data_IF_775818371368
#
_entry.id   IF_775818371368
#
_cell.length_a   1.000
_cell.length_b   1.000
_cell.length_c   1.000
_cell.angle_alpha   90.00
_cell.angle_beta   90.00
_cell.angle_gamma   90.00
#
_symmetry.space_group_name_H-M   'P 1'
#
loop_
_entity.id
_entity.type
_entity.pdbx_description
1 polymer ?
#
# COMPACT_ATOMS: atom_id res chain seq x y z
N UNK A 1 -8.24 -14.87 -5.95
CA UNK A 1 -8.35 -13.50 -5.68
C UNK A 1 -9.58 -12.61 -6.42
N UNK A 2 -10.57 -12.31 -5.73
CA UNK A 2 -11.28 -11.93 -6.50
C UNK A 2 -12.06 -10.73 -6.51
N UNK A 3 -11.04 -9.93 -7.41
CA UNK A 3 -11.26 -8.59 -6.73
C UNK A 3 -13.05 -7.45 -7.25
N UNK A 4 -13.22 -8.28 -7.70
CA UNK A 4 -15.00 -7.68 -7.85
C UNK A 4 -15.51 -7.82 -6.34
N UNK A 5 -15.28 -9.48 -5.31
CA UNK A 5 -16.24 -9.38 -4.06
C UNK A 5 -15.09 -8.30 -3.07
N UNK A 6 -13.49 -8.53 -3.47
CA UNK A 6 -13.01 -7.70 -2.82
C UNK A 6 -13.54 -6.01 -2.77
N UNK A 7 -13.79 -5.46 -3.75
CA UNK A 7 -14.47 -4.28 -3.72
C UNK A 7 -15.41 -4.11 -3.29
N UNK A 8 -16.62 -4.38 -3.53
CA UNK A 8 -17.43 -5.06 -2.69
C UNK A 8 -17.56 -4.72 -1.04
N UNK A 9 -16.81 -5.64 -0.17
CA UNK A 9 -16.50 -5.79 1.03
C UNK A 9 -15.97 -4.92 1.34
N UNK A 10 -14.72 -3.75 0.72
CA UNK A 10 -14.00 -2.63 0.85
C UNK A 10 -14.77 -1.27 0.82
N UNK A 11 -16.26 -1.35 0.18
CA UNK A 11 -16.70 -0.30 -0.15
C UNK A 11 -17.67 -0.01 0.95
N UNK A 12 -17.96 -1.41 1.92
CA UNK A 12 -18.35 -1.40 2.85
C UNK A 12 -17.72 -1.25 4.38
N UNK A 13 -16.58 -0.95 4.20
CA UNK A 13 -15.60 -0.99 5.16
C UNK A 13 -15.60 0.25 5.78
N UNK A 14 -16.49 1.12 5.70
CA UNK A 14 -16.76 2.28 6.46
C UNK A 14 -17.98 2.50 7.08
N UNK A 15 -18.96 1.67 7.03
CA UNK A 15 -20.03 1.41 7.92
C UNK A 15 -19.54 1.37 9.49
N UNK A 16 -20.28 1.82 10.59
CA UNK A 16 -20.00 2.24 12.12
C UNK A 16 -19.77 0.59 12.11
N UNK A 17 -18.93 0.25 13.38
CA UNK A 17 -18.66 -0.89 13.78
C UNK A 17 -17.93 -2.00 12.95
N UNK A 18 -17.59 -1.60 12.07
CA UNK A 18 -16.95 -2.70 10.54
C UNK A 18 -15.59 -2.78 10.95
N UNK A 19 -14.98 -3.69 11.08
CA UNK A 19 -13.71 -4.52 10.74
C UNK A 19 -13.01 -5.09 9.80
N UNK A 20 -12.12 -4.32 8.69
CA UNK A 20 -12.16 -4.97 7.79
C UNK A 20 -10.31 -5.84 7.70
N UNK A 21 -10.11 -6.73 7.42
CA UNK A 21 -8.58 -7.05 7.60
C UNK A 21 -8.08 -7.17 5.96
N UNK A 22 -7.41 -6.06 5.86
CA UNK A 22 -6.45 -6.85 4.09
C UNK A 22 -5.73 -7.30 4.56
N UNK A 23 -4.80 -7.93 3.36
CA UNK A 23 -3.79 -8.54 3.04
C UNK A 23 -3.46 -7.30 2.13
N UNK A 24 -1.87 -7.07 2.00
CA UNK A 24 -0.89 -5.91 0.82
C UNK A 24 -2.06 -4.96 1.43
N UNK A 25 -2.06 -5.01 -0.06
CA UNK A 25 -2.99 -4.12 -1.36
C UNK A 25 -4.70 -3.94 -1.70
N UNK A 26 -5.23 -5.12 -1.12
CA UNK A 26 -6.67 -5.58 -1.17
C UNK A 26 -7.63 -4.54 -0.90
N UNK A 27 -8.36 -4.40 -1.71
CA UNK A 27 -9.37 -3.29 -2.17
C UNK A 27 -8.50 -1.52 -2.66
N UNK A 28 -7.61 -2.20 -3.38
CA UNK A 28 -6.76 -0.63 -4.27
C UNK A 28 -8.09 -0.37 -5.57
N UNK A 29 -8.00 0.76 -5.28
CA UNK A 29 -8.80 1.86 -6.06
C UNK A 29 -10.10 1.47 -5.99
N UNK A 30 -10.71 0.89 -4.85
CA UNK A 30 -12.14 1.67 -3.97
C UNK A 30 -11.82 2.36 -2.87
N UNK A 31 -12.69 2.76 -2.67
CA UNK A 31 -12.46 4.36 -2.13
C UNK A 31 -13.92 3.47 -1.04
N UNK A 32 -13.29 3.91 0.64
CA UNK A 32 -14.18 3.87 1.39
C UNK A 32 -14.54 5.19 2.19
N UNK A 33 -15.72 4.97 2.33
CA UNK A 33 -17.03 6.41 2.25
C UNK A 33 -16.98 6.53 3.62
N UNK A 34 -17.03 6.46 4.59
CA UNK A 34 -17.57 6.68 5.99
C UNK A 34 -19.43 6.76 5.46
N UNK A 35 -19.88 5.98 7.02
CA UNK A 35 -20.96 5.30 6.94
C UNK A 35 -21.51 4.16 5.43
N UNK A 36 -20.55 4.00 4.60
CA UNK A 36 -20.18 2.51 4.10
C UNK A 36 -21.29 3.26 2.54
N UNK A 37 -21.27 2.22 1.68
CA UNK A 37 -21.68 2.27 0.01
C UNK A 37 -22.75 3.33 -0.06
N UNK A 38 -23.02 4.11 -0.59
CA UNK A 38 -23.86 4.74 -1.34
C UNK A 38 -24.95 4.45 -1.60
N UNK A 39 -26.46 5.09 -1.18
CA UNK A 39 -27.52 4.34 -1.66
C UNK A 39 -27.37 4.54 -3.43
N UNK A 40 -28.08 4.15 -3.74
CA UNK A 40 -28.56 4.34 -5.73
C UNK A 40 -29.77 5.78 -5.21
N UNK A 41 -29.33 6.53 -6.36
CA UNK A 41 -30.76 7.61 -6.69
C UNK A 41 -31.94 7.22 -6.33
N UNK A 42 -32.77 8.02 -5.82
CA UNK A 42 -34.35 7.92 -5.92
C UNK A 42 -34.77 7.48 -4.67
N UNK A 43 -33.81 6.67 -3.42
CA UNK A 43 -34.19 6.43 -2.07
C UNK A 43 -33.92 7.18 -1.36
N UNK A 44 -35.03 8.46 -1.01
CA UNK A 44 -34.67 9.03 0.35
C UNK A 44 -34.50 8.56 2.09
N UNK A 45 -35.02 7.52 1.56
CA UNK A 45 -35.24 6.58 3.17
C UNK A 45 -33.96 6.54 3.40
N UNK A 46 -33.07 5.49 2.77
CA UNK A 46 -32.10 5.18 2.52
C UNK A 46 -30.73 5.98 2.86
N UNK A 47 -31.47 7.28 2.00
CA UNK A 47 -30.12 8.60 2.52
C UNK A 47 -30.31 8.66 3.69
N UNK A 48 -31.21 8.94 4.10
CA UNK A 48 -31.81 9.24 5.78
C UNK A 48 -30.80 8.06 6.61
N UNK A 49 -30.74 7.22 6.39
CA UNK A 49 -29.99 6.13 6.57
C UNK A 49 -28.83 6.03 6.73
N UNK A 50 -28.47 6.67 5.67
CA UNK A 50 -26.73 6.66 4.80
C UNK A 50 -26.15 7.78 5.73
N UNK A 51 -26.87 9.01 6.06
CA UNK A 51 -26.32 9.71 6.60
C UNK A 51 -26.18 10.28 8.13
N UNK A 52 -27.21 9.02 9.06
CA UNK A 52 -27.20 8.70 10.20
C UNK A 52 -25.81 8.17 10.21
N UNK A 53 -26.15 6.57 9.81
CA UNK A 53 -24.34 5.86 9.86
C UNK A 53 -23.37 7.02 9.95
N UNK A 54 -23.38 7.68 8.67
CA UNK A 54 -22.20 8.53 8.29
C UNK A 54 -22.15 9.54 9.17
N UNK A 55 -22.54 10.46 9.93
CA UNK A 55 -22.64 10.91 11.16
C UNK A 55 -21.71 10.58 12.57
N UNK A 56 -22.42 8.97 12.29
CA UNK A 56 -22.20 8.40 13.79
C UNK A 56 -20.87 7.72 13.53
N UNK A 57 -20.25 7.65 12.49
CA UNK A 57 -18.64 6.93 12.23
C UNK A 57 -17.41 8.44 12.39
N UNK A 58 -18.05 9.85 11.81
CA UNK A 58 -17.56 11.30 11.87
C UNK A 58 -17.51 11.55 13.29
N UNK A 59 -18.50 11.46 14.39
CA UNK A 59 -18.53 11.94 15.35
C UNK A 59 -17.55 10.38 16.49
N UNK A 60 -17.40 9.69 15.48
CA UNK A 60 -16.61 8.73 16.60
C UNK A 60 -15.11 8.67 16.02
N UNK A 61 -14.76 9.88 15.45
CA UNK A 61 -13.19 10.17 14.80
C UNK A 61 -12.74 9.93 13.47
N UNK A 62 -14.14 8.81 12.69
CA UNK A 62 -14.19 8.51 11.27
C UNK A 62 -12.79 7.11 11.35
N UNK A 63 -12.26 7.21 9.93
CA UNK A 63 -11.84 5.58 9.95
C UNK A 63 -10.19 5.44 10.38
N UNK A 64 -10.14 4.57 10.92
CA UNK A 64 -8.85 4.05 12.06
C UNK A 64 -8.23 3.22 10.77
N UNK A 65 -7.31 2.90 10.23
CA UNK A 65 -5.96 2.50 9.71
C UNK A 65 -5.09 2.14 10.56
N UNK A 66 -5.19 0.61 10.76
CA UNK A 66 -4.11 -0.28 11.10
C UNK A 66 -3.19 -0.69 10.28
N UNK A 67 -1.77 -0.32 10.23
CA UNK A 67 -0.92 -1.28 9.66
C UNK A 67 -0.09 -2.33 10.85
N UNK A 68 -0.12 -3.43 10.29
CA UNK A 68 0.39 -4.94 11.55
C UNK A 68 2.00 -4.84 11.22
N UNK A 69 2.40 -3.80 9.96
CA UNK A 69 3.67 -4.29 9.81
C UNK A 69 4.14 -3.16 8.65
N UNK A 70 5.65 -3.06 8.33
CA UNK A 70 5.99 -1.80 7.51
C UNK A 70 6.33 -2.76 6.34
N UNK A 71 5.95 -2.32 5.15
CA UNK A 71 6.09 -3.08 3.91
C UNK A 71 7.29 -2.15 3.20
N UNK A 72 7.90 -2.89 2.58
CA UNK A 72 9.16 -2.64 1.73
C UNK A 72 9.52 -1.22 1.32
N UNK A 73 8.31 -0.68 0.81
CA UNK A 73 8.49 0.43 0.16
C UNK A 73 7.43 1.76 1.38
N UNK A 74 8.21 2.77 1.50
CA UNK A 74 7.13 3.83 2.11
C UNK A 74 6.17 4.28 1.53
N UNK A 75 6.14 4.34 -0.12
CA UNK A 75 4.68 4.67 -0.72
C UNK A 75 3.19 3.64 -0.70
N UNK A 76 3.68 2.42 -0.04
CA UNK A 76 2.95 1.45 -0.10
C UNK A 76 2.67 1.97 1.15
N UNK A 77 2.50 2.21 2.44
CA UNK A 77 2.27 2.86 3.97
C UNK A 77 1.81 3.53 3.85
N UNK A 78 2.41 5.00 2.50
CA UNK A 78 1.18 6.29 2.42
C UNK A 78 -0.18 5.60 1.97
N UNK A 79 -0.20 4.78 1.09
CA UNK A 79 -1.00 4.55 0.25
C UNK A 79 -1.79 3.86 1.37
N UNK A 80 -1.88 3.15 2.16
CA UNK A 80 -2.17 2.55 3.57
C UNK A 80 -2.90 3.50 4.46
N UNK A 81 -2.57 4.51 4.86
CA UNK A 81 -2.49 6.13 5.54
C UNK A 81 -3.62 6.62 4.62
N UNK A 82 -3.39 7.02 3.57
CA UNK A 82 -4.34 7.77 2.55
C UNK A 82 -5.49 6.92 2.30
N UNK A 83 -6.27 5.92 3.28
CA UNK A 83 -7.25 4.99 3.26
C UNK A 83 -8.47 6.27 3.98
N UNK A 84 -7.97 6.17 5.19
CA UNK A 84 -8.34 7.54 6.07
C UNK A 84 -8.19 8.86 5.84
N UNK A 85 -9.46 9.37 5.96
CA UNK A 85 -9.21 10.66 6.07
C UNK A 85 -9.21 11.90 5.05
N UNK A 86 -10.30 10.75 3.67
CA UNK A 86 -10.34 11.69 2.56
C UNK A 86 -11.37 12.96 2.55
N UNK A 87 -11.50 13.47 1.49
CA UNK A 87 -12.48 14.72 1.70
C UNK A 87 -12.44 15.73 2.72
N UNK A 88 -11.36 15.56 3.88
CA UNK A 88 -11.26 16.37 5.02
C UNK A 88 -11.97 15.48 6.31
N UNK A 89 -12.60 14.09 5.63
CA UNK A 89 -13.19 13.73 7.03
C UNK A 89 -12.46 13.33 7.98
N UNK A 90 -13.26 13.37 9.37
CA UNK A 90 -11.75 12.58 10.28
C UNK A 90 -11.29 11.20 9.63
N UNK A 91 -10.12 11.26 10.43
CA UNK A 91 -9.70 9.63 10.46
C UNK A 91 -7.88 9.79 11.07
N UNK A 92 -7.62 8.65 11.68
CA UNK A 92 -6.37 8.66 12.05
C UNK A 92 -5.58 6.85 11.43
N UNK A 93 -4.16 7.01 11.31
CA UNK A 93 -3.46 5.62 11.24
C UNK A 93 -2.39 5.69 12.25
N UNK A 94 -2.19 4.40 12.57
CA UNK A 94 -1.15 3.90 13.46
C UNK A 94 -0.39 2.70 12.98
N UNK A 95 0.79 2.18 13.00
CA UNK A 95 1.82 1.17 12.54
C UNK A 95 1.99 0.75 13.57
N UNK A 96 2.05 -0.68 13.91
CA UNK A 96 2.26 -1.32 14.98
C UNK A 96 3.75 -2.24 14.17
N UNK A 97 4.47 -2.75 14.85
CA UNK A 97 6.06 -2.77 14.31
C UNK A 97 6.25 -3.78 14.84
N UNK A 98 6.89 -5.15 14.94
CA UNK A 98 7.74 -5.69 15.47
C UNK A 98 9.16 -6.00 15.14
N UNK A 99 9.89 -6.04 16.12
CA UNK A 99 11.44 -5.73 15.84
C UNK A 99 11.57 -7.78 15.11
N UNK A 100 10.76 -8.41 15.02
CA UNK A 100 10.56 -9.77 14.57
C UNK A 100 10.30 -9.73 13.11
N UNK A 101 9.54 -8.69 12.92
CA UNK A 101 8.95 -8.28 11.01
C UNK A 101 10.18 -8.72 10.06
N UNK A 102 9.84 -8.72 9.03
CA UNK A 102 10.94 -8.90 7.94
C UNK A 102 11.66 -8.34 7.45
N UNK A 103 11.25 -6.79 7.74
CA UNK A 103 12.34 -5.53 7.32
C UNK A 103 13.29 -5.53 8.15
N UNK A 104 12.71 -5.61 10.37
CA UNK A 104 13.40 -5.82 11.09
C UNK A 104 15.09 -6.58 10.76
N UNK A 105 14.22 -7.64 10.80
CA UNK A 105 14.78 -9.24 10.48
C UNK A 105 16.53 -8.88 9.61
N UNK A 106 16.05 -8.27 8.67
CA UNK A 106 16.75 -8.35 7.71
C UNK A 106 18.30 -6.71 7.62
N UNK A 107 17.74 -5.48 8.63
CA UNK A 107 18.05 -4.52 9.06
C UNK A 107 18.47 -4.35 10.73
N UNK A 108 18.65 -5.30 11.43
CA UNK A 108 19.53 -5.14 12.26
C UNK A 108 18.48 -5.48 13.86
N UNK A 109 17.18 -5.98 13.53
CA UNK A 109 16.48 -6.37 14.31
C UNK A 109 17.23 -7.15 15.81
N UNK A 110 17.84 -7.71 15.53
CA UNK A 110 19.21 -8.51 16.64
C UNK A 110 19.84 -7.29 17.58
N UNK A 111 20.59 -6.50 16.62
CA UNK A 111 20.80 -5.54 17.58
C UNK A 111 20.48 -4.36 18.31
N UNK A 112 19.05 -4.31 17.83
CA UNK A 112 18.07 -3.59 18.81
C UNK A 112 17.88 -4.39 19.76
N UNK A 113 17.20 -5.00 19.69
CA UNK A 113 16.56 -6.31 20.37
C UNK A 113 17.98 -6.61 21.97
N UNK A 114 18.77 -7.18 21.05
CA UNK A 114 20.13 -7.37 22.59
C UNK A 114 20.58 -5.63 23.27
N UNK A 115 20.73 -4.52 22.43
CA UNK A 115 20.52 -3.37 23.25
C UNK A 115 19.31 -2.81 24.04
N UNK A 116 18.08 -3.67 23.52
CA UNK A 116 16.61 -3.51 24.60
C UNK A 116 16.70 -4.55 25.86
N UNK A 117 17.27 -5.69 25.35
CA UNK A 117 17.38 -6.94 26.61
C UNK A 117 18.48 -6.33 27.44
N UNK A 118 19.50 -5.60 26.89
CA UNK A 118 20.64 -5.26 28.10
C UNK A 118 19.87 -3.75 28.69
N UNK A 119 18.54 -3.11 28.68
CA UNK A 119 18.41 -1.82 29.33
C UNK A 119 17.34 -2.43 29.69
N UNK A 120 17.05 -3.61 29.68
CA UNK A 120 15.58 -4.49 30.85
C UNK A 120 14.60 -3.70 30.62
N UNK A 121 13.94 -3.47 29.59
CA UNK A 121 12.83 -3.47 29.08
C UNK A 121 12.20 -4.69 28.62
N UNK A 122 11.00 -4.42 29.34
CA UNK A 122 9.93 -5.73 29.07
C UNK A 122 9.19 -6.01 27.53
N UNK A 123 9.11 -7.16 27.07
CA UNK A 123 8.60 -7.49 26.14
C UNK A 123 7.56 -6.64 26.00
N UNK A 124 6.27 -6.89 26.65
CA UNK A 124 4.91 -5.95 26.69
C UNK A 124 4.84 -3.96 26.51
N UNK A 125 5.87 -3.68 26.55
CA UNK A 125 6.41 -1.96 26.64
C UNK A 125 6.74 -1.93 25.78
N UNK A 126 5.49 -0.58 25.07
CA UNK A 126 5.53 -0.12 23.64
C UNK A 126 6.51 0.81 23.93
N UNK A 127 7.67 0.84 22.66
CA UNK A 127 8.80 1.38 22.30
C UNK A 127 8.44 2.12 21.46
N UNK A 128 8.61 3.67 22.17
CA UNK A 128 8.66 4.81 21.81
C UNK A 128 9.36 5.83 21.55
N UNK A 129 10.42 5.54 20.35
CA UNK A 129 11.34 6.34 20.30
C UNK A 129 11.98 6.40 19.07
N UNK A 130 12.12 7.61 18.28
CA UNK A 130 12.82 8.72 17.08
C UNK A 130 14.11 8.11 16.44
N UNK A 131 14.62 7.54 17.39
CA UNK A 131 15.81 6.89 16.82
C UNK A 131 15.44 5.56 16.10
N UNK A 132 14.68 4.78 16.98
CA UNK A 132 14.24 3.19 16.24
C UNK A 132 13.13 3.64 15.17
N UNK A 133 12.04 4.46 15.53
CA UNK A 133 11.50 4.95 14.21
C UNK A 133 12.52 5.31 12.75
N UNK A 134 13.04 6.24 12.77
CA UNK A 134 14.40 6.32 11.79
C UNK A 134 15.04 5.84 11.17
N UNK A 135 15.89 4.34 12.05
CA UNK A 135 16.43 3.10 12.05
C UNK A 135 15.29 2.25 11.13
N UNK A 136 13.68 2.25 11.01
CA UNK A 136 13.17 1.84 10.03
C UNK A 136 12.93 1.92 9.20
N UNK A 137 12.81 3.96 8.81
CA UNK A 137 12.71 4.36 8.06
C UNK A 137 14.20 4.29 7.27
N UNK A 138 15.20 4.40 6.98
CA UNK A 138 16.59 4.00 7.14
C UNK A 138 16.00 2.26 6.13
N UNK A 139 16.08 1.67 6.66
CA UNK A 139 15.77 0.29 6.22
C UNK A 139 14.89 0.40 5.05
N UNK A 140 13.93 1.09 4.84
CA UNK A 140 12.78 0.97 3.87
C UNK A 140 13.79 1.63 2.67
N UNK A 141 14.74 2.45 3.17
CA UNK A 141 15.22 3.62 2.06
C UNK A 141 16.20 2.53 1.40
N UNK A 142 16.82 1.66 2.12
CA UNK A 142 17.94 0.91 1.15
C UNK A 142 16.97 -0.48 0.61
N UNK A 143 16.12 -0.84 0.84
CA UNK A 143 15.10 -2.00 0.19
C UNK A 143 14.77 -0.64 -0.89
N UNK A 144 14.30 0.12 -0.98
CA UNK A 144 13.87 1.02 -2.33
C UNK A 144 14.84 1.15 -2.56
N UNK A 145 15.94 1.48 -2.37
CA UNK A 145 17.18 1.26 -3.39
C UNK A 145 17.71 0.34 -4.14
N UNK A 146 18.00 -0.98 -3.19
CA UNK A 146 18.09 -1.86 -4.07
C UNK A 146 17.25 -2.52 -4.95
N UNK A 147 15.78 -2.38 -4.75
CA UNK A 147 14.67 -2.82 -5.99
C UNK A 147 14.77 -1.39 -6.77
N UNK A 148 15.19 -0.48 -7.07
CA UNK A 148 15.42 0.83 -7.99
C UNK A 148 16.40 -0.06 -8.58
N UNK A 149 17.91 -0.30 -7.87
CA UNK A 149 18.91 -0.99 -8.70
C UNK A 149 18.61 -2.51 -9.60
N UNK A 150 17.93 -2.94 -9.32
CA UNK A 150 17.28 -4.16 -9.99
C UNK A 150 17.02 -3.73 -11.15
N UNK A 151 15.60 -2.73 -11.19
CA UNK A 151 14.95 -2.19 -12.57
C UNK A 151 15.80 -1.84 -12.79
N UNK A 152 16.41 -0.94 -12.77
CA UNK A 152 17.46 -0.23 -13.13
C UNK A 152 18.67 -1.41 -14.48
N UNK A 153 18.75 -2.32 -14.00
CA UNK A 153 19.20 -3.35 -14.72
C UNK A 153 18.61 -3.79 -15.64
N UNK A 154 17.39 -4.34 -15.21
CA UNK A 154 16.45 -5.34 -15.87
C UNK A 154 16.54 -4.12 -17.29
N UNK A 155 15.93 -2.84 -17.14
CA UNK A 155 15.81 -1.44 -18.24
C UNK A 155 17.09 -1.68 -19.01
N UNK A 156 18.29 -1.86 -18.73
CA UNK A 156 19.35 -1.86 -19.74
C UNK A 156 19.57 -3.05 -19.93
N UNK A 157 19.26 -3.98 -19.74
CA UNK A 157 19.04 -5.45 -20.57
C UNK A 157 18.23 -4.97 -21.64
N UNK A 158 17.11 -4.87 -21.34
CA UNK A 158 16.20 -4.48 -22.36
C UNK A 158 16.20 -3.22 -23.64
N UNK A 159 16.87 -2.41 -22.98
CA UNK A 159 17.51 -1.22 -23.98
C UNK A 159 18.36 -2.39 -25.16
N UNK A 160 18.86 -2.99 -24.45
CA UNK A 160 20.38 -3.97 -26.09
C UNK A 160 18.75 -4.50 -26.90
N UNK A 161 18.27 -5.30 -26.00
CA UNK A 161 16.59 -6.24 -27.15
C UNK A 161 15.84 -5.40 -27.62
N UNK A 162 16.08 -4.32 -27.29
CA UNK A 162 14.66 -3.54 -27.77
C UNK A 162 15.38 -2.68 -29.30
N UNK A 163 16.96 -2.25 -29.01
CA UNK A 163 17.61 -1.92 -30.27
C UNK A 163 17.42 -3.03 -31.55
N UNK A 164 17.67 -4.39 -30.74
CA UNK A 164 17.61 -5.32 -31.93
C UNK A 164 16.23 -5.88 -32.52
N UNK A 165 14.71 -5.79 -31.61
CA UNK A 165 13.74 -5.70 -31.74
C UNK A 165 13.42 -4.43 -33.49
N UNK A 166 14.03 -2.87 -32.84
CA UNK A 166 13.67 -2.19 -33.93
C UNK A 166 14.29 -2.22 -34.52
N UNK A 167 14.92 -2.97 -35.06
CA UNK A 167 15.66 -3.54 -36.62
C UNK A 167 15.06 -4.89 -37.03
N UNK A 168 14.99 -5.50 -36.48
CA UNK A 168 14.16 -6.96 -37.03
C UNK A 168 12.71 -6.59 -37.37
N UNK A 169 12.09 -5.85 -36.81
CA UNK A 169 10.65 -5.28 -36.54
C UNK A 169 10.69 -4.41 -37.88
N UNK A 170 11.68 -3.86 -37.92
CA UNK A 170 11.80 -2.37 -39.47
C UNK A 170 12.08 -3.25 -40.54
N UNK A 171 13.14 -4.33 -40.37
CA UNK A 171 13.10 -5.25 -41.85
C UNK A 171 11.72 -5.59 -42.08
N UNK A 172 11.38 -6.87 -40.89
CA UNK A 172 9.93 -7.43 -41.08
C UNK A 172 8.78 -6.49 -41.90
N UNK A 173 8.77 -5.45 -41.27
CA UNK A 173 7.80 -4.35 -41.84
C UNK A 173 8.02 -3.96 -43.27
N UNK A 174 9.28 -3.72 -43.47
CA UNK A 174 9.48 -3.43 -45.34
C UNK A 174 9.48 -4.79 -46.19
N UNK A 175 9.47 -6.07 -45.58
CA UNK A 175 9.04 -7.21 -46.78
C UNK A 175 8.02 -7.35 -45.93
N UNK A 176 7.17 -6.95 -45.29
CA UNK A 176 5.51 -7.51 -45.16
C UNK A 176 4.59 -5.88 -45.68
N UNK A 177 5.38 -4.97 -46.42
CA UNK A 177 4.79 -3.76 -47.62
C UNK A 177 5.05 -3.89 -48.68
N UNK A 178 6.12 -4.95 -49.20
CA UNK A 178 5.99 -5.49 -50.83
C UNK A 178 7.74 -4.77 -51.31
N UNK A 179 8.75 -4.49 -50.28
CA UNK A 179 9.50 -4.07 -50.68
C UNK A 179 10.06 -5.29 -51.83
N UNK A 180 10.73 -4.89 -52.70
CA UNK A 180 11.95 -5.53 -53.64
C UNK A 180 13.35 -5.62 -52.70
N UNK A 181 13.90 -6.80 -52.40
CA UNK A 181 15.12 -6.85 -52.10
C UNK A 181 15.98 -7.08 -52.61
N UNK A 182 15.70 -7.30 -53.94
CA UNK A 182 17.17 -7.70 -54.49
C UNK A 182 17.41 -6.16 -55.23
N UNK A 183 19.01 -5.96 -53.93
CA UNK A 183 20.32 -5.41 -54.57
C UNK A 183 21.07 -5.87 -54.12
#
# INVERSE_FOLDING_TARGET
KEHTKEAGIIAQAGEPDAVTVATNMAGRGVDIVLGGKEPANGDEAAWRQWQEKHQRVVELGGLQVIGTERHEARRIDNQLRGRSGRQGDPGGSRFYVSLEDDIMRRFGGERIKGLMDWAGMDENTPIENVLVSKSIENAQKRVEGYHFDTRKHLVEYDDVVNKHREIIYGERRKILAGADLRS
#
